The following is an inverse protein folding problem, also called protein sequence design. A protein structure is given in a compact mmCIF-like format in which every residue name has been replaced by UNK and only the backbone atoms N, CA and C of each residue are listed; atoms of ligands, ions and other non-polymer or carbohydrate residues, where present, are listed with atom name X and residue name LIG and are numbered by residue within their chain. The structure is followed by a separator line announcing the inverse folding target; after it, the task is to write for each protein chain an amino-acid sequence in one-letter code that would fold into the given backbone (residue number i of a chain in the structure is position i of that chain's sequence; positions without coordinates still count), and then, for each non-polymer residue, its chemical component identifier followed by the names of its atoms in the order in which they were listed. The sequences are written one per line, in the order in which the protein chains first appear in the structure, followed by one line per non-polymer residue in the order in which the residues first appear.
data_IF_657929006470
#
_entry.id   IF_657929006470
#
_cell.length_a   1.000
_cell.length_b   1.000
_cell.length_c   1.000
_cell.angle_alpha   90.00
_cell.angle_beta   90.00
_cell.angle_gamma   90.00
#
_symmetry.space_group_name_H-M   'P 1'
#
loop_
_entity.id
_entity.type
_entity.pdbx_description
1 polymer ?
#
# COMPACT_ATOMS: atom_id res chain seq x y z
N UNK A 1 17.29 43.62 -11.58
CA UNK A 1 17.76 42.60 -12.23
C UNK A 1 19.05 41.56 -11.67
N UNK A 2 19.76 41.54 -11.06
CA UNK A 2 20.51 40.86 -10.17
C UNK A 2 19.64 39.74 -9.39
N UNK A 3 18.42 39.81 -8.96
CA UNK A 3 18.24 38.69 -7.92
C UNK A 3 17.41 37.82 -8.72
N UNK A 4 16.49 38.63 -10.26
CA UNK A 4 15.99 37.36 -11.11
C UNK A 4 17.02 36.26 -11.94
N UNK A 5 18.27 36.72 -12.30
CA UNK A 5 19.66 35.97 -13.13
C UNK A 5 20.12 35.05 -11.78
N UNK A 6 19.80 35.07 -10.68
CA UNK A 6 19.72 34.08 -9.73
C UNK A 6 19.25 33.15 -9.36
N UNK A 7 17.99 33.54 -9.85
CA UNK A 7 16.55 32.65 -9.22
C UNK A 7 16.44 31.79 -10.85
N UNK A 8 17.07 32.23 -11.95
CA UNK A 8 16.64 31.47 -13.33
C UNK A 8 17.96 30.82 -12.99
N UNK A 9 19.03 30.77 -12.43
CA UNK A 9 19.93 29.73 -12.37
C UNK A 9 19.93 28.83 -11.50
N UNK A 10 19.12 29.20 -9.92
CA UNK A 10 18.68 28.01 -9.05
C UNK A 10 17.52 26.98 -10.10
N UNK A 11 17.08 27.45 -10.76
CA UNK A 11 15.64 26.96 -11.20
C UNK A 11 16.35 26.27 -12.21
N UNK A 12 17.52 26.27 -13.29
CA UNK A 12 17.95 25.84 -14.42
C UNK A 12 18.77 24.60 -13.82
N UNK A 13 19.45 24.61 -12.53
CA UNK A 13 20.40 23.44 -12.35
C UNK A 13 19.09 22.70 -11.12
N UNK A 14 18.20 22.93 -11.07
CA UNK A 14 17.16 22.30 -10.46
C UNK A 14 16.47 21.43 -11.16
N UNK A 15 15.99 21.91 -12.54
CA UNK A 15 16.20 21.19 -13.51
C UNK A 15 17.03 20.59 -14.50
N UNK A 16 17.71 21.11 -14.48
CA UNK A 16 19.27 20.12 -15.02
C UNK A 16 19.60 19.03 -14.27
N UNK A 17 19.72 18.91 -12.81
CA UNK A 17 19.77 17.82 -11.91
C UNK A 17 19.03 16.79 -11.98
N UNK A 18 17.34 17.28 -12.11
CA UNK A 18 16.17 16.11 -12.56
C UNK A 18 15.64 15.97 -13.76
N UNK A 19 16.82 16.55 -14.92
CA UNK A 19 17.00 15.27 -16.40
C UNK A 19 17.95 14.69 -15.86
N UNK A 20 18.74 15.27 -15.50
CA UNK A 20 19.87 14.32 -15.61
C UNK A 20 19.58 12.79 -14.50
N UNK A 21 19.07 12.54 -13.41
CA UNK A 21 18.98 11.67 -12.66
C UNK A 21 17.50 10.80 -13.23
N UNK A 22 16.63 11.89 -14.78
CA UNK A 22 15.78 10.96 -14.68
C UNK A 22 16.48 9.60 -16.27
N UNK A 23 17.57 10.53 -17.06
CA UNK A 23 17.74 9.79 -17.76
C UNK A 23 19.13 8.71 -17.63
N UNK A 24 19.44 8.50 -16.15
CA UNK A 24 20.18 7.63 -15.06
C UNK A 24 18.74 6.65 -14.98
N UNK A 25 17.94 6.60 -14.91
CA UNK A 25 16.69 6.03 -14.66
C UNK A 25 16.31 4.76 -15.58
N UNK A 26 17.00 5.25 -16.81
CA UNK A 26 16.30 5.02 -17.64
C UNK A 26 16.99 4.19 -19.04
N UNK A 27 18.81 4.81 -18.26
CA UNK A 27 19.95 3.93 -18.36
C UNK A 27 19.66 2.57 -18.35
N UNK A 28 19.41 2.92 -16.44
CA UNK A 28 19.87 1.56 -15.41
C UNK A 28 18.74 0.57 -16.04
N UNK A 29 17.58 0.75 -16.77
CA UNK A 29 16.03 0.01 -16.99
C UNK A 29 16.93 -0.64 -18.07
N UNK A 30 17.45 0.02 -19.47
CA UNK A 30 18.05 -0.35 -20.41
C UNK A 30 19.35 -1.40 -20.22
N UNK A 31 19.98 -1.48 -19.10
CA UNK A 31 21.11 -1.92 -19.26
C UNK A 31 20.41 -3.76 -18.52
N UNK A 32 18.64 -3.48 -17.95
CA UNK A 32 18.51 -4.81 -17.12
C UNK A 32 17.49 -5.12 -17.81
N UNK A 33 17.11 -5.27 -19.68
CA UNK A 33 16.25 -6.18 -19.94
C UNK A 33 16.05 -7.32 -19.65
N UNK A 34 16.89 -8.26 -19.40
CA UNK A 34 16.83 -9.51 -19.24
C UNK A 34 17.32 -9.70 -17.91
N UNK A 35 16.72 -9.29 -17.23
CA UNK A 35 16.80 -9.45 -15.18
C UNK A 35 16.31 -10.63 -15.20
N UNK A 36 17.15 -11.43 -13.70
CA UNK A 36 16.49 -12.72 -13.41
C UNK A 36 15.63 -12.37 -12.52
N UNK A 37 15.53 -10.98 -11.66
CA UNK A 37 14.51 -10.68 -10.56
C UNK A 37 13.27 -11.04 -10.95
N UNK A 38 12.32 -10.81 -11.83
CA UNK A 38 10.88 -11.27 -11.97
C UNK A 38 11.05 -12.71 -12.39
N UNK A 39 10.17 -13.38 -11.69
CA UNK A 39 9.93 -14.75 -11.65
C UNK A 39 8.42 -15.26 -12.36
N UNK A 40 8.17 -16.31 -12.72
CA UNK A 40 6.31 -16.44 -12.89
C UNK A 40 6.34 -18.05 -12.64
N UNK A 41 5.89 -18.39 -11.51
CA UNK A 41 5.28 -19.44 -11.16
C UNK A 41 3.81 -19.70 -11.26
N UNK A 42 2.89 -18.70 -12.16
CA UNK A 42 1.55 -18.31 -12.35
C UNK A 42 0.95 -19.45 -13.57
N UNK A 43 0.16 -20.14 -13.42
CA UNK A 43 -0.33 -20.93 -14.54
C UNK A 43 -0.56 -19.82 -16.21
N UNK A 44 -0.28 -20.27 -17.23
CA UNK A 44 -0.27 -19.00 -18.46
C UNK A 44 -1.89 -18.87 -19.00
N UNK A 45 -2.91 -19.81 -18.11
CA UNK A 45 -4.34 -19.38 -18.74
C UNK A 45 -4.44 -18.49 -17.20
N UNK A 46 -4.14 -18.37 -16.47
CA UNK A 46 -4.68 -17.66 -15.66
C UNK A 46 -4.19 -15.71 -15.75
N UNK A 47 -3.06 -15.75 -16.06
CA UNK A 47 -2.04 -15.18 -16.77
C UNK A 47 -3.15 -14.31 -18.35
N UNK A 48 -3.72 -14.59 -18.94
CA UNK A 48 -4.66 -14.49 -20.45
C UNK A 48 -5.99 -13.99 -19.85
N UNK A 49 -6.40 -14.45 -18.52
CA UNK A 49 -7.83 -14.37 -17.84
C UNK A 49 -7.31 -12.94 -17.44
N UNK A 50 -6.30 -12.78 -16.93
CA UNK A 50 -6.03 -11.33 -16.24
C UNK A 50 -5.76 -10.02 -17.26
N UNK A 51 -4.92 -10.27 -18.15
CA UNK A 51 -4.49 -10.14 -19.57
C UNK A 51 -6.23 -9.53 -20.09
N UNK A 52 -6.91 -10.41 -20.59
CA UNK A 52 -8.55 -10.03 -21.10
C UNK A 52 -9.13 -9.18 -20.03
N UNK A 53 -8.98 -9.05 -18.52
CA UNK A 53 -9.69 -7.99 -17.56
C UNK A 53 -9.10 -7.09 -17.64
N UNK A 54 -8.06 -6.76 -18.25
CA UNK A 54 -6.92 -5.76 -18.09
C UNK A 54 -7.14 -4.78 -19.19
N UNK A 55 -7.32 -5.69 -20.74
CA UNK A 55 -7.52 -5.08 -21.92
C UNK A 55 -9.51 -4.30 -21.94
N UNK A 56 -10.19 -5.01 -21.13
CA UNK A 56 -11.46 -4.33 -21.18
C UNK A 56 -11.71 -3.48 -20.38
N UNK A 57 -10.95 -2.61 -19.81
CA UNK A 57 -10.32 -1.22 -19.22
C UNK A 57 -11.93 -1.10 -18.61
N UNK A 58 -12.16 -2.42 -17.89
CA UNK A 58 -13.42 -2.35 -16.85
C UNK A 58 -13.57 -3.35 -15.29
N UNK A 59 -13.56 -2.48 -14.30
CA UNK A 59 -13.09 -3.35 -13.15
C UNK A 59 -11.88 -4.20 -12.79
N UNK A 60 -10.79 -3.10 -12.59
CA UNK A 60 -9.52 -3.58 -12.59
C UNK A 60 -9.19 -3.11 -11.05
N UNK A 61 -8.66 -4.27 -10.31
CA UNK A 61 -8.29 -3.86 -8.71
C UNK A 61 -7.03 -4.41 -8.28
N UNK A 62 -6.09 -3.53 -8.34
CA UNK A 62 -4.61 -4.18 -7.81
C UNK A 62 -4.81 -3.65 -6.25
N UNK A 63 -4.49 -4.70 -4.90
CA UNK A 63 -3.83 -4.33 -3.51
C UNK A 63 -2.76 -4.68 -3.27
N UNK A 64 -2.07 -3.69 -2.74
CA UNK A 64 -0.59 -4.06 -2.00
C UNK A 64 -0.54 -3.87 -0.44
N UNK A 65 -0.53 -5.21 -0.12
CA UNK A 65 -0.32 -4.97 1.66
C UNK A 65 1.26 -4.78 1.64
N UNK A 66 1.88 -4.20 2.51
CA UNK A 66 3.32 -4.50 2.45
C UNK A 66 3.48 -3.14 3.69
N UNK A 67 5.26 -3.39 3.84
CA UNK A 67 5.71 -2.25 4.74
C UNK A 67 5.98 -1.14 4.60
N UNK A 68 7.50 -0.23 5.07
CA UNK A 68 8.10 1.15 5.13
C UNK A 68 7.68 1.34 3.01
N UNK A 69 8.24 0.43 2.49
CA UNK A 69 8.94 0.34 1.06
C UNK A 69 7.12 0.76 0.30
N UNK A 70 6.21 0.07 1.02
CA UNK A 70 4.64 0.42 0.50
C UNK A 70 4.18 1.51 1.07
N UNK A 71 4.25 2.13 2.20
CA UNK A 71 3.49 3.20 3.07
C UNK A 71 3.50 4.71 2.42
N UNK A 72 4.81 5.09 2.36
CA UNK A 72 5.00 5.96 1.86
C UNK A 72 4.47 6.28 0.38
N UNK A 73 4.16 5.62 -0.11
CA UNK A 73 3.09 5.28 -1.59
C UNK A 73 3.76 5.71 -2.84
N UNK A 74 5.21 5.99 -2.58
CA UNK A 74 6.02 6.30 -4.21
C UNK A 74 6.04 4.80 -4.67
N UNK A 75 6.08 3.93 -4.45
CA UNK A 75 6.14 2.58 -5.22
C UNK A 75 4.84 2.37 -6.28
N UNK A 76 3.68 2.10 -5.15
CA UNK A 76 2.38 1.91 -5.83
C UNK A 76 1.62 3.30 -6.43
N UNK A 77 2.55 4.60 -6.08
CA UNK A 77 1.66 5.68 -7.21
C UNK A 77 3.00 5.17 -8.74
N UNK A 78 3.43 4.81 -8.92
CA UNK A 78 4.41 4.80 -10.00
C UNK A 78 3.07 3.91 -10.83
N UNK A 79 2.95 2.67 -10.03
CA UNK A 79 1.61 1.75 -10.72
C UNK A 79 0.62 2.28 -11.03
N UNK A 80 -0.04 3.25 -10.18
CA UNK A 80 -1.03 4.05 -10.88
C UNK A 80 -1.54 4.68 -11.97
N UNK A 81 0.10 5.60 -11.95
CA UNK A 81 0.42 6.74 -13.14
C UNK A 81 0.88 5.66 -14.36
N UNK A 82 1.67 5.16 -14.43
CA UNK A 82 1.96 4.18 -15.48
C UNK A 82 1.22 2.94 -16.20
N UNK A 83 0.31 1.96 -15.15
CA UNK A 83 -0.39 0.92 -15.56
C UNK A 83 -1.77 1.15 -15.28
N UNK A 84 -1.92 2.09 -14.66
CA UNK A 84 -3.69 2.36 -13.59
C UNK A 84 -4.29 3.70 -13.74
N UNK A 85 -4.94 3.94 -14.92
CA UNK A 85 -5.17 5.50 -14.64
C UNK A 85 -6.58 5.47 -13.22
N UNK A 86 -6.16 5.68 -12.35
CA UNK A 86 -7.41 5.01 -11.28
C UNK A 86 -8.45 6.05 -11.42
N UNK A 87 -9.53 5.48 -11.01
CA UNK A 87 -10.55 5.85 -11.21
C UNK A 87 -11.60 5.66 -9.72
N UNK A 88 -11.56 5.06 -8.97
CA UNK A 88 -11.55 5.17 -7.93
C UNK A 88 -9.91 4.81 -6.84
N UNK A 89 -10.15 4.99 -5.50
CA UNK A 89 -9.08 4.94 -4.37
C UNK A 89 -9.45 3.77 -3.99
N UNK A 90 -10.02 2.68 -4.09
CA UNK A 90 -10.11 1.15 -3.54
C UNK A 90 -10.27 1.80 -1.72
N UNK A 91 -9.28 0.38 -1.06
CA UNK A 91 -9.60 1.17 0.65
C UNK A 91 -8.41 1.94 1.01
N UNK A 92 -8.71 2.68 1.99
CA UNK A 92 -8.10 3.83 2.80
C UNK A 92 -8.24 3.63 4.30
N UNK A 93 -6.91 3.53 4.80
CA UNK A 93 -7.45 4.38 6.33
C UNK A 93 -7.84 5.65 6.64
N UNK A 94 -8.28 5.42 7.67
CA UNK A 94 -9.29 6.31 8.19
C UNK A 94 -8.30 8.21 8.56
N UNK A 95 -7.36 7.27 9.16
CA UNK A 95 -6.16 8.68 8.84
C UNK A 95 -4.83 7.42 8.65
N UNK A 96 -3.67 7.93 8.42
CA UNK A 96 -2.40 7.70 7.74
C UNK A 96 -1.29 8.08 8.89
N UNK A 97 -0.77 6.92 9.03
CA UNK A 97 0.06 6.56 10.55
C UNK A 97 0.95 7.47 10.26
N UNK A 98 1.82 8.43 10.81
CA UNK A 98 2.95 9.34 10.65
C UNK A 98 4.18 8.70 9.47
N UNK A 99 3.95 9.30 9.03
CA UNK A 99 5.63 9.16 8.25
C UNK A 99 4.48 8.15 6.85
N UNK A 100 3.48 7.96 6.91
CA UNK A 100 2.98 7.23 5.77
C UNK A 100 1.76 8.19 5.15
N UNK A 101 1.83 7.68 3.96
CA UNK A 101 0.44 8.96 3.07
C UNK A 101 -0.31 7.75 2.01
N UNK A 102 -1.21 8.46 1.68
CA UNK A 102 -2.29 7.76 0.22
C UNK A 102 -2.25 9.14 -0.56
N UNK A 103 -1.30 9.41 -1.81
CA UNK A 103 -1.52 10.20 -3.04
C UNK A 103 -2.59 10.57 -3.17
N UNK A 104 -3.50 9.86 -3.43
CA UNK A 104 -5.27 10.00 -3.95
C UNK A 104 -5.92 10.73 -3.05
N UNK A 105 -5.78 11.45 -2.07
CA UNK A 105 -6.46 11.25 -0.40
C UNK A 105 -5.64 12.71 0.05
N UNK A 106 -6.31 13.34 0.44
CA UNK A 106 -5.70 14.53 1.87
C UNK A 106 -6.63 14.56 2.60
N UNK A 107 -5.93 14.65 4.01
CA UNK A 107 -6.58 14.51 5.26
C UNK A 107 -5.99 15.62 6.04
N UNK A 108 -7.27 16.49 6.88
CA UNK A 108 -7.22 17.17 7.90
C UNK A 108 -8.11 16.56 9.00
N UNK A 109 -7.40 16.42 10.33
CA UNK A 109 -8.48 16.26 11.43
C UNK A 109 -8.15 16.77 12.66
N UNK A 110 -9.09 16.93 13.52
CA UNK A 110 -8.71 17.46 15.05
C UNK A 110 -9.61 16.32 16.16
N UNK A 111 -8.59 15.89 16.79
CA UNK A 111 -9.30 15.29 18.48
C UNK A 111 -9.30 13.73 17.72
N UNK A 112 -8.96 12.84 16.77
CA UNK A 112 -8.25 11.71 17.03
C UNK A 112 -6.77 11.45 17.28
N UNK A 113 -7.28 10.21 18.05
CA UNK A 113 -5.77 9.17 18.09
C UNK A 113 -5.60 8.15 16.99
N UNK A 114 -4.89 8.07 16.68
CA UNK A 114 -4.82 6.69 15.76
C UNK A 114 -3.94 5.42 16.64
N UNK A 115 -4.92 4.10 16.46
CA UNK A 115 -4.32 3.10 17.28
C UNK A 115 -3.97 1.93 15.76
N UNK A 116 -2.52 1.52 16.48
CA UNK A 116 -1.79 0.56 14.85
C UNK A 116 -2.14 -1.10 15.63
N UNK A 117 -2.31 -2.07 15.18
CA UNK A 117 -1.96 -3.65 15.71
C UNK A 117 -0.44 -3.71 15.66
N UNK A 118 0.33 -3.27 14.77
CA UNK A 118 1.99 -2.82 15.05
C UNK A 118 2.48 -2.64 16.65
N UNK A 119 1.88 -1.97 17.36
CA UNK A 119 2.36 -1.46 18.73
C UNK A 119 1.25 -1.74 19.78
N UNK A 120 0.53 -1.84 19.57
CA UNK A 120 -0.85 -2.41 20.26
C UNK A 120 -1.19 -3.61 19.50
N UNK A 121 -1.57 -4.83 20.59
CA UNK A 121 -2.23 -6.16 19.92
C UNK A 121 -3.45 -6.46 20.58
N UNK A 122 -4.22 -5.43 22.06
CA UNK A 122 -4.96 -5.87 22.87
C UNK A 122 -6.16 -5.03 22.00
N UNK A 123 -6.82 -4.69 20.96
CA UNK A 123 -7.68 -3.88 20.01
C UNK A 123 -8.24 -4.80 19.24
N UNK A 124 -9.67 -4.36 18.98
CA UNK A 124 -10.06 -4.86 18.01
C UNK A 124 -10.01 -4.71 16.57
N UNK A 125 -8.65 -4.91 15.85
CA UNK A 125 -8.50 -3.75 15.06
C UNK A 125 -8.81 -4.69 13.71
N UNK A 126 -9.62 -3.90 12.57
CA UNK A 126 -9.84 -4.11 11.33
C UNK A 126 -9.07 -4.52 10.16
N UNK A 127 -9.28 -4.62 9.05
CA UNK A 127 -8.23 -5.03 7.83
C UNK A 127 -7.10 -3.56 7.99
N UNK A 128 -6.26 -4.23 7.74
CA UNK A 128 -5.24 -3.15 7.76
C UNK A 128 -4.29 -2.42 9.01
N UNK A 129 -5.02 -3.10 9.79
CA UNK A 129 -4.63 -2.79 11.57
C UNK A 129 -4.39 -1.42 12.01
N UNK A 130 -4.84 -0.42 11.52
CA UNK A 130 -5.02 0.86 11.79
C UNK A 130 -6.59 1.60 12.15
N UNK A 131 -6.66 2.81 13.55
CA UNK A 131 -7.92 2.80 13.66
C UNK A 131 -7.84 4.35 13.97
N UNK A 132 -8.63 5.20 13.09
CA UNK A 132 -8.98 6.70 14.12
C UNK A 132 -9.86 6.63 15.04
N UNK A 133 -9.45 7.08 16.20
CA UNK A 133 -10.35 7.01 17.40
C UNK A 133 -10.92 8.41 17.90
N UNK A 134 -11.91 8.66 18.13
CA UNK A 134 -12.61 10.03 18.30
C UNK A 134 -12.03 10.41 20.00
N UNK A 135 -10.99 11.35 20.25
CA UNK A 135 -10.84 11.57 21.38
C UNK A 135 -11.90 12.21 22.36
N UNK A 136 -12.56 12.88 21.76
CA UNK A 136 -14.08 13.36 22.09
C UNK A 136 -15.00 13.79 20.91
N UNK A 137 -16.09 13.74 21.53
CA UNK A 137 -17.38 14.10 20.50
C UNK A 137 -17.04 15.60 20.18
N UNK A 138 -17.38 15.51 18.72
CA UNK A 138 -17.37 16.71 17.67
C UNK A 138 -16.04 16.68 17.39
N UNK A 139 -15.05 15.48 17.21
CA UNK A 139 -13.92 15.53 16.68
C UNK A 139 -14.20 15.03 15.32
N UNK A 140 -13.00 15.66 14.21
CA UNK A 140 -13.59 16.20 12.90
C UNK A 140 -12.22 15.69 12.36
N UNK A 141 -12.48 14.87 11.16
CA UNK A 141 -11.97 14.37 10.06
C UNK A 141 -12.50 15.16 8.72
N UNK A 142 -11.66 15.85 7.80
CA UNK A 142 -11.84 16.65 6.46
C UNK A 142 -10.92 15.40 5.62
N UNK A 143 -12.07 15.01 4.77
CA UNK A 143 -11.19 14.33 4.02
C UNK A 143 -11.45 14.53 2.43
N UNK A 144 -10.27 14.76 1.67
CA UNK A 144 -10.66 15.29 -0.08
C UNK A 144 -9.71 14.40 -0.64
N UNK A 145 -10.40 14.24 -2.08
CA UNK A 145 -9.61 13.56 -3.11
C UNK A 145 -9.02 14.21 -3.79
N UNK A 146 -7.47 13.77 -4.63
CA UNK A 146 -7.30 14.15 -6.22
C UNK A 146 -7.71 13.81 -7.54
N UNK A 147 -8.63 12.55 -7.01
CA UNK A 147 -8.91 12.28 -8.34
C UNK A 147 -9.94 12.89 -9.04
N UNK A 148 -10.50 12.44 -10.29
CA UNK A 148 -11.26 13.74 -10.84
C UNK A 148 -12.97 13.81 -10.27
N UNK A 149 -13.44 15.39 -10.21
CA UNK A 149 -14.43 15.17 -9.61
C UNK A 149 -15.55 14.37 -9.98
N UNK A 150 -16.25 13.72 -9.12
CA UNK A 150 -17.51 12.96 -9.46
C UNK A 150 -18.37 12.40 -8.35
N UNK A 151 -19.38 12.12 -8.39
CA UNK A 151 -19.87 10.57 -7.32
C UNK A 151 -19.69 10.15 -7.00
N UNK A 152 -18.72 9.46 -6.07
CA UNK A 152 -18.42 8.39 -5.29
C UNK A 152 -19.40 7.38 -4.66
N UNK A 153 -19.20 6.02 -4.82
CA UNK A 153 -20.00 5.27 -3.69
C UNK A 153 -18.82 4.81 -2.24
N UNK A 154 -18.85 5.35 -1.07
CA UNK A 154 -18.17 5.65 -0.52
C UNK A 154 -18.31 4.81 1.30
N UNK A 155 -18.14 3.65 1.13
CA UNK A 155 -18.15 2.63 2.38
C UNK A 155 -17.47 3.12 3.92
N UNK A 156 -17.90 2.95 4.38
CA UNK A 156 -17.48 3.53 6.05
C UNK A 156 -17.19 2.10 7.17
N UNK A 157 -16.34 1.92 7.26
CA UNK A 157 -15.87 0.79 8.58
C UNK A 157 -15.83 1.58 10.03
N UNK A 158 -17.10 1.57 10.83
CA UNK A 158 -16.54 2.34 12.04
C UNK A 158 -17.40 1.40 13.09
N UNK A 159 -17.43 1.86 14.34
CA UNK A 159 -17.53 1.83 15.46
C UNK A 159 -17.80 2.51 16.59
N UNK A 160 -18.61 2.29 17.42
CA UNK A 160 -18.88 3.22 18.89
C UNK A 160 -18.92 2.34 19.84
N UNK A 161 -18.80 2.79 21.37
CA UNK A 161 -19.33 2.57 22.59
C UNK A 161 -20.81 2.65 22.99
N UNK A 162 -21.06 2.60 22.68
CA UNK A 162 -23.01 2.96 22.20
C UNK A 162 -23.85 2.29 21.00
N UNK A 163 -24.61 1.81 21.09
CA UNK A 163 -25.85 1.31 19.59
C UNK A 163 -26.50 2.53 19.53
N UNK A 164 -26.35 4.29 18.83
CA UNK A 164 -26.36 5.08 18.88
C UNK A 164 -25.76 5.80 17.87
N UNK A 165 -26.15 7.01 16.99
CA UNK A 165 -25.15 7.22 15.92
C UNK A 165 -23.73 7.34 16.27
N UNK A 166 -23.07 7.48 15.93
CA UNK A 166 -21.29 6.92 15.64
C UNK A 166 -20.63 8.40 15.11
N UNK A 167 -21.30 8.70 13.81
CA UNK A 167 -20.59 9.74 13.09
C UNK A 167 -21.85 10.08 12.31
N UNK A 168 -21.99 11.45 12.09
CA UNK A 168 -22.21 12.42 10.86
C UNK A 168 -21.15 12.55 9.63
N UNK A 169 -21.53 12.45 8.03
CA UNK A 169 -20.94 12.61 7.50
C UNK A 169 -21.58 13.51 6.34
N UNK A 170 -21.05 15.02 6.08
CA UNK A 170 -21.01 15.95 5.35
C UNK A 170 -20.21 16.20 4.10
N UNK A 171 -21.16 15.73 2.81
CA UNK A 171 -20.25 16.37 1.28
C UNK A 171 -20.02 17.59 0.80
N UNK A 172 -19.75 17.50 0.10
CA UNK A 172 -19.21 19.06 -0.52
C UNK A 172 -20.48 19.36 -1.27
N UNK A 173 -21.63 18.75 -1.89
CA UNK A 173 -22.85 19.60 -1.57
C UNK A 173 -23.68 19.57 -0.89
N UNK A 174 -23.43 19.62 0.24
CA UNK A 174 -24.13 19.66 1.62
C UNK A 174 -24.62 18.57 2.16
N UNK A 175 -25.06 17.20 1.80
CA UNK A 175 -25.42 15.91 1.96
C UNK A 175 -25.02 15.71 3.20
N UNK A 176 -26.21 15.22 3.66
CA UNK A 176 -25.77 14.90 5.49
C UNK A 176 -26.29 13.33 5.29
N UNK A 177 -25.37 12.76 6.06
CA UNK A 177 -24.97 11.16 6.53
C UNK A 177 -24.96 10.69 7.49
N UNK A 178 -25.87 10.05 8.25
CA UNK A 178 -25.40 9.62 9.55
C UNK A 178 -25.21 7.97 9.58
N UNK A 179 -23.97 7.61 10.14
CA UNK A 179 -23.18 6.48 10.53
C UNK A 179 -23.70 5.90 12.01
N UNK A 180 -25.23 4.52 12.10
CA UNK A 180 -25.50 4.39 13.51
C UNK A 180 -24.66 3.28 13.66
N UNK A 181 -24.29 2.98 14.76
CA UNK A 181 -23.67 1.75 15.42
C UNK A 181 -25.45 0.94 15.72
N UNK A 182 -25.32 -0.16 15.09
CA UNK A 182 -26.46 -1.44 16.09
C UNK A 182 -26.33 -1.78 17.04
N UNK A 183 -25.03 -1.85 17.33
CA UNK A 183 -24.28 -2.60 18.68
C UNK A 183 -23.26 -2.19 19.48
N UNK A 184 -22.75 -2.24 20.65
CA UNK A 184 -21.91 -1.44 21.20
C UNK A 184 -20.50 -2.13 20.99
N UNK A 185 -18.94 -1.76 20.63
CA UNK A 185 -18.14 -1.78 20.27
C UNK A 185 -18.36 -2.90 19.13
N UNK A 186 -19.35 -3.41 18.10
CA UNK A 186 -18.76 -3.76 17.15
C UNK A 186 -18.84 -2.97 15.65
N UNK A 187 -18.09 -3.59 14.76
CA UNK A 187 -17.69 -3.46 13.66
C UNK A 187 -18.87 -2.91 12.58
N UNK A 188 -19.17 -2.05 12.11
CA UNK A 188 -20.50 -1.80 11.46
C UNK A 188 -19.66 -1.02 10.11
N UNK A 189 -20.92 -1.42 9.12
CA UNK A 189 -20.62 -0.81 7.68
C UNK A 189 -21.74 0.09 7.25
N UNK A 190 -21.31 1.00 6.33
CA UNK A 190 -22.43 1.70 5.52
C UNK A 190 -22.19 2.19 4.68
N UNK A 191 -22.45 2.53 3.52
CA UNK A 191 -22.54 2.53 2.33
C UNK A 191 -23.64 4.01 1.86
N UNK A 192 -22.73 5.27 1.17
CA UNK A 192 -23.40 6.52 0.88
C UNK A 192 -23.00 6.88 -0.55
N UNK A 193 -23.47 7.92 -1.70
CA UNK A 193 -23.26 8.36 -2.66
C UNK A 193 -22.63 9.55 -1.93
N UNK A 194 -21.96 9.96 -2.30
CA UNK A 194 -21.45 11.41 -2.20
C UNK A 194 -19.85 11.92 -3.41
N UNK A 195 -19.88 13.21 -2.82
CA UNK A 195 -18.46 14.11 -3.33
C UNK A 195 -18.10 14.87 -2.87
N UNK A 196 -16.76 14.63 -3.11
CA UNK A 196 -15.72 15.23 -1.92
C UNK A 196 -15.36 16.48 -2.21
N UNK A 197 -14.82 17.19 -1.04
CA UNK A 197 -14.53 16.93 0.01
C UNK A 197 -15.63 16.29 1.27
N UNK A 198 -15.39 15.37 1.98
CA UNK A 198 -16.33 15.31 2.90
C UNK A 198 -15.68 15.47 4.82
N UNK A 199 -16.73 15.98 5.09
CA UNK A 199 -16.29 16.41 6.85
C UNK A 199 -16.72 15.10 7.72
N UNK A 200 -16.10 14.32 8.31
CA UNK A 200 -16.85 13.25 9.33
C UNK A 200 -16.52 13.82 10.76
N UNK A 201 -17.82 13.44 11.19
CA UNK A 201 -17.63 14.53 12.59
C UNK A 201 -17.96 13.18 13.87
N UNK A 202 -17.51 12.98 14.69
CA UNK A 202 -17.71 12.14 15.37
C UNK A 202 -18.72 12.67 16.62
N UNK A 203 -19.58 11.89 16.87
CA UNK A 203 -21.17 12.13 17.66
C UNK A 203 -21.00 11.86 18.67
N UNK A 204 -19.97 10.44 18.93
CA UNK A 204 -19.32 9.96 20.28
C UNK A 204 -18.42 10.01 20.66
N UNK A 205 -17.79 10.22 22.20
CA UNK A 205 -16.24 10.13 22.12
C UNK A 205 -16.19 8.17 22.35
N UNK A 206 -15.08 8.33 21.89
CA UNK A 206 -14.59 6.97 21.83
C UNK A 206 -15.32 6.58 20.04
N UNK A 207 -15.71 6.84 19.54
CA UNK A 207 -16.69 6.05 18.20
C UNK A 207 -15.27 6.15 17.59
N UNK A 208 -14.85 5.24 16.73
CA UNK A 208 -13.47 4.28 15.87
C UNK A 208 -14.14 4.37 14.53
N UNK A 209 -13.18 4.72 13.42
CA UNK A 209 -12.86 4.70 12.13
C UNK A 209 -12.20 3.24 11.76
N UNK A 210 -12.50 2.39 10.76
CA UNK A 210 -11.12 1.53 10.15
C UNK A 210 -11.12 2.29 8.88
N UNK A 211 -12.23 2.33 8.30
CA UNK A 211 -11.55 3.08 6.96
C UNK A 211 -12.08 3.61 5.88
N UNK A 212 -11.98 3.75 4.81
CA UNK A 212 -12.86 3.63 3.80
C UNK A 212 -12.86 3.12 2.58
N UNK A 213 -13.74 2.39 1.95
CA UNK A 213 -14.01 2.22 0.68
C UNK A 213 -14.44 2.96 -0.47
N UNK A 214 -13.66 3.72 -1.39
CA UNK A 214 -13.91 4.52 -2.20
C UNK A 214 -14.42 4.09 -3.06
N UNK A 215 -15.14 3.96 -3.99
CA UNK A 215 -15.61 3.28 -5.49
C UNK A 215 -16.42 4.05 -6.23
N UNK A 216 -15.98 3.91 -7.36
CA UNK A 216 -16.96 4.88 -8.62
C UNK A 216 -18.32 4.57 -8.37
N UNK A 217 -19.53 5.40 -8.32
CA UNK A 217 -20.72 5.41 -8.44
C UNK A 217 -21.33 4.53 -9.22
N UNK A 218 -20.63 4.23 -10.57
CA UNK A 218 -21.28 3.69 -12.03
C UNK A 218 -20.36 2.31 -11.40
N UNK A 219 -19.94 1.75 -10.66
CA UNK A 219 -19.35 0.48 -10.69
C UNK A 219 -18.56 -0.31 -11.32
N UNK A 220 -17.54 1.07 -12.15
CA UNK A 220 -16.57 0.90 -12.99
C UNK A 220 -15.36 1.21 -12.44
N UNK A 221 -14.57 0.06 -11.33
CA UNK A 221 -13.63 0.63 -10.21
C UNK A 221 -12.55 0.40 -11.25
N UNK A 222 -11.55 0.87 -11.48
CA UNK A 222 -10.04 0.74 -11.13
C UNK A 222 -9.51 1.34 -10.41
N UNK A 223 -8.98 0.54 -9.63
CA UNK A 223 -8.11 1.18 -8.36
C UNK A 223 -6.90 0.19 -8.19
N UNK A 224 -5.62 1.08 -7.57
CA UNK A 224 -4.84 0.57 -7.20
C UNK A 224 -4.81 1.14 -4.87
N UNK A 225 -5.13 0.03 -4.12
CA UNK A 225 -4.63 0.14 -2.73
C UNK A 225 -3.98 -0.14 -2.38
N UNK A 226 -3.41 0.25 -0.96
CA UNK A 226 -2.23 0.02 -0.52
C UNK A 226 -2.33 -0.33 1.14
N UNK A 227 -2.38 -1.34 1.70
CA UNK A 227 -2.40 -1.40 3.06
C UNK A 227 -0.74 -1.74 3.56
N UNK A 228 -0.38 -0.96 4.08
CA UNK A 228 0.95 -0.67 4.55
C UNK A 228 1.67 -0.28 5.71
N UNK A 229 2.14 -0.86 6.88
CA UNK A 229 2.56 -0.08 7.92
C UNK A 229 4.01 0.27 8.43
N UNK A 230 4.93 1.33 8.37
CA UNK A 230 5.73 1.40 8.64
C UNK A 230 6.61 0.15 9.57
N UNK A 231 7.55 -0.55 9.62
CA UNK A 231 7.77 -1.23 10.30
C UNK A 231 7.03 -2.75 10.09
N UNK A 232 6.01 -2.93 9.99
CA UNK A 232 5.17 -3.91 9.43
C UNK A 232 6.18 -5.39 9.26
N UNK A 233 6.24 -6.10 10.17
CA UNK A 233 6.42 -7.88 9.30
C UNK A 233 4.97 -8.48 8.64
N UNK A 234 5.57 -9.78 8.15
CA UNK A 234 4.69 -10.60 7.03
C UNK A 234 3.15 -11.16 8.29
N UNK A 235 3.71 -11.42 9.35
CA UNK A 235 2.84 -11.48 10.32
C UNK A 235 1.89 -10.78 10.92
N UNK A 236 1.90 -9.16 10.86
CA UNK A 236 1.02 -8.37 11.65
C UNK A 236 -0.53 -9.12 10.78
N UNK A 237 -1.07 -9.15 10.41
CA UNK A 237 -2.09 -9.92 9.75
C UNK A 237 -2.99 -11.19 11.00
N UNK A 238 -2.03 -11.20 11.89
CA UNK A 238 -2.24 -12.24 13.04
C UNK A 238 -3.38 -11.17 14.43
N UNK A 239 -2.55 -10.35 13.75
CA UNK A 239 -3.00 -8.76 14.75
C UNK A 239 -4.61 -8.47 14.59
N UNK A 240 -5.17 -9.00 13.62
CA UNK A 240 -5.95 -8.50 13.13
C UNK A 240 -7.40 -9.15 13.51
N UNK A 241 -8.81 -8.74 13.29
CA UNK A 241 -9.92 -9.41 13.83
C UNK A 241 -10.47 -10.04 12.58
N UNK A 242 -10.04 -10.90 11.66
CA UNK A 242 -10.36 -11.95 10.79
C UNK A 242 -11.92 -12.03 10.64
N UNK A 243 -12.62 -11.66 11.77
CA UNK A 243 -14.10 -12.32 10.49
C UNK A 243 -14.84 -10.84 10.17
N UNK A 244 -13.96 -9.77 10.96
CA UNK A 244 -13.96 -8.45 10.18
C UNK A 244 -12.86 -8.40 8.94
N UNK A 245 -12.42 -8.61 8.71
CA UNK A 245 -11.57 -8.62 7.61
C UNK A 245 -11.75 -9.40 6.18
N UNK A 246 -12.21 -10.71 6.95
CA UNK A 246 -13.10 -11.28 5.58
C UNK A 246 -14.33 -10.45 5.31
N UNK A 247 -14.78 -9.92 5.71
CA UNK A 247 -16.36 -9.16 5.33
C UNK A 247 -15.28 -7.98 4.52
N UNK A 248 -14.58 -7.17 4.79
CA UNK A 248 -13.95 -6.16 4.27
C UNK A 248 -13.04 -6.56 3.14
N UNK A 249 -12.46 -7.74 2.55
CA UNK A 249 -12.26 -8.37 1.41
C UNK A 249 -13.38 -8.91 0.25
N UNK A 250 -14.58 -8.24 1.18
CA UNK A 250 -15.83 -9.14 0.11
C UNK A 250 -16.17 -8.02 -0.47
N UNK A 251 -16.21 -6.63 0.19
CA UNK A 251 -16.29 -5.16 -0.47
C UNK A 251 -15.77 -5.17 -1.70
N UNK A 252 -14.38 -5.28 -1.77
CA UNK A 252 -13.33 -5.02 -2.81
C UNK A 252 -13.30 -6.22 -3.82
N UNK A 253 -13.18 -6.52 -4.93
CA UNK A 253 -12.82 -7.35 -6.22
C UNK A 253 -11.21 -6.90 -6.24
N UNK A 254 -10.15 -7.93 -5.58
CA UNK A 254 -8.85 -7.41 -6.31
C UNK A 254 -8.57 -8.78 -7.78
N UNK A 255 -7.98 -8.13 -8.68
CA UNK A 255 -7.15 -8.52 -9.53
C UNK A 255 -6.11 -9.13 -9.81
N UNK A 256 -5.22 -8.36 -8.92
CA UNK A 256 -4.00 -7.98 -8.27
C UNK A 256 -3.67 -8.17 -6.77
N UNK A 257 -3.05 -9.02 -6.02
CA UNK A 257 -2.86 -8.77 -4.90
C UNK A 257 -1.46 -8.87 -4.83
N UNK A 258 -0.76 -8.19 -4.26
CA UNK A 258 0.88 -7.90 -4.32
C UNK A 258 1.14 -8.04 -2.33
N UNK A 259 2.09 -8.89 -2.12
CA UNK A 259 2.39 -8.84 -0.37
C UNK A 259 3.92 -8.68 -0.41
N UNK A 260 4.56 -7.74 -0.32
CA UNK A 260 5.62 -6.57 -0.03
C UNK A 260 6.30 -6.33 0.97
N UNK A 261 6.79 -8.12 1.69
CA UNK A 261 7.10 -7.86 3.05
C UNK A 261 8.51 -8.68 3.17
N UNK A 262 9.06 -9.23 4.10
CA UNK A 262 10.40 -9.40 4.69
C UNK A 262 11.84 -8.45 5.12
N UNK A 263 11.87 -6.89 4.96
CA UNK A 263 12.66 -6.22 5.55
C UNK A 263 12.77 -6.22 6.68
N UNK A 264 11.68 -6.13 7.27
CA UNK A 264 11.38 -6.21 9.13
C UNK A 264 11.37 -7.83 9.70
N UNK A 265 11.12 -8.56 8.98
CA UNK A 265 10.97 -10.12 9.13
C UNK A 265 12.92 -10.17 9.31
N UNK A 266 13.97 -10.07 8.07
CA UNK A 266 14.90 -10.05 8.03
C UNK A 266 15.95 -9.51 9.43
N UNK A 267 14.70 -8.24 10.05
CA UNK A 267 15.83 -7.74 11.37
C UNK A 267 15.52 -8.45 12.30
N UNK A 268 14.49 -9.39 12.76
CA UNK A 268 14.44 -9.88 13.97
C UNK A 268 15.59 -10.89 14.07
N UNK A 269 15.67 -10.89 15.97
CA UNK A 269 16.76 -11.80 16.69
C UNK A 269 17.01 -13.27 15.80
N UNK A 270 15.37 -13.61 16.30
CA UNK A 270 15.57 -15.57 15.71
C UNK A 270 14.54 -15.79 14.99
N UNK A 271 15.03 -15.31 13.94
CA UNK A 271 14.11 -15.74 12.47
C UNK A 271 13.91 -17.22 12.23
N UNK A 272 12.44 -17.62 12.04
CA UNK A 272 12.18 -19.29 11.81
C UNK A 272 11.60 -18.80 10.36
N UNK A 273 12.10 -19.41 9.30
CA UNK A 273 11.59 -19.72 8.11
C UNK A 273 10.54 -21.06 8.13
N UNK A 274 10.76 -21.71 8.91
CA UNK A 274 9.12 -22.34 9.02
C UNK A 274 8.09 -21.23 9.42
N UNK A 275 8.35 -21.24 10.33
CA UNK A 275 7.10 -20.30 10.64
C UNK A 275 6.91 -19.04 9.93
N UNK A 276 7.73 -18.50 9.14
CA UNK A 276 7.57 -17.60 8.47
C UNK A 276 6.72 -17.75 7.18
N UNK A 277 7.17 -19.02 6.56
CA UNK A 277 6.54 -19.91 5.52
C UNK A 277 5.08 -20.34 5.83
N UNK A 278 4.65 -20.53 6.90
CA UNK A 278 3.42 -20.97 7.43
C UNK A 278 2.74 -19.81 7.37
N UNK A 279 3.38 -18.36 8.52
CA UNK A 279 2.08 -17.30 8.19
C UNK A 279 1.94 -16.89 6.83
N UNK A 280 2.95 -16.72 6.17
CA UNK A 280 2.26 -16.68 4.48
C UNK A 280 1.20 -17.24 4.04
N UNK A 281 1.35 -18.87 4.16
CA UNK A 281 0.41 -19.82 3.88
C UNK A 281 -1.17 -19.59 4.32
N UNK A 282 -1.20 -19.20 5.54
CA UNK A 282 -2.53 -18.95 6.20
C UNK A 282 -3.34 -18.15 5.53
N UNK A 283 -2.03 -17.06 5.72
CA UNK A 283 -2.75 -15.94 4.88
C UNK A 283 -2.82 -15.78 3.46
N UNK A 284 -2.44 -16.27 2.49
CA UNK A 284 -2.64 -16.75 1.68
C UNK A 284 -4.12 -17.30 1.59
N UNK A 285 -4.50 -18.41 1.92
CA UNK A 285 -5.43 -19.16 2.09
C UNK A 285 -7.01 -18.32 2.07
N UNK A 286 -6.67 -17.25 3.34
CA UNK A 286 -7.77 -16.28 3.67
C UNK A 286 -7.74 -15.34 2.10
N UNK A 287 -6.83 -14.44 1.86
CA UNK A 287 -6.64 -14.10 0.83
C UNK A 287 -7.59 -14.49 -0.77
N UNK A 288 -7.26 -16.30 -0.55
CA UNK A 288 -7.35 -16.96 -2.01
C UNK A 288 -9.39 -16.77 -1.89
N UNK A 289 -9.20 -17.22 -0.69
CA UNK A 289 -10.87 -17.67 -0.38
C UNK A 289 -11.46 -16.61 -0.87
N UNK A 290 -11.63 -14.80 -0.21
CA UNK A 290 -12.26 -13.38 -0.56
C UNK A 290 -11.78 -13.17 -1.84
N UNK A 291 -10.85 -13.54 -2.67
CA UNK A 291 -10.54 -13.23 -4.17
C UNK A 291 -9.90 -14.04 -5.02
N UNK A 292 -11.18 -15.08 -5.35
CA UNK A 292 -10.96 -16.50 -6.10
C UNK A 292 -10.37 -16.28 -7.39
N UNK A 293 -10.14 -15.62 -7.71
CA UNK A 293 -9.34 -14.92 -9.16
C UNK A 293 -8.25 -14.06 -9.29
N UNK A 294 -7.70 -13.65 -8.11
CA UNK A 294 -6.51 -12.94 -8.32
C UNK A 294 -5.23 -13.60 -7.98
N UNK A 295 -4.60 -13.13 -9.09
CA UNK A 295 -3.19 -13.50 -9.25
C UNK A 295 -2.31 -12.74 -8.13
N UNK A 296 -0.86 -13.18 -7.55
CA UNK A 296 -0.82 -13.07 -6.36
C UNK A 296 0.87 -12.84 -7.07
N UNK A 297 1.53 -11.58 -6.40
CA UNK A 297 2.55 -11.19 -6.36
C UNK A 297 3.28 -11.03 -5.03
N UNK A 298 4.34 -11.48 -5.35
CA UNK A 298 5.41 -11.90 -3.92
C UNK A 298 6.86 -10.71 -4.35
N UNK A 299 6.92 -9.77 -3.61
CA UNK A 299 7.98 -8.77 -3.63
C UNK A 299 8.95 -9.31 -2.22
N UNK A 300 10.02 -9.58 -2.61
CA UNK A 300 11.05 -9.71 -1.82
C UNK A 300 11.81 -8.29 -1.43
N UNK A 301 12.41 -8.45 -0.13
CA UNK A 301 12.66 -6.72 0.17
C UNK A 301 14.17 -6.48 -0.32
N UNK A 302 14.62 -5.40 -0.37
CA UNK A 302 15.33 -4.80 -0.97
C UNK A 302 17.38 -5.40 -0.30
N UNK A 303 18.32 -4.64 -0.44
CA UNK A 303 19.11 -5.39 0.08
C UNK A 303 18.95 -4.70 1.92
N UNK A 304 18.95 -5.43 2.62
CA UNK A 304 18.44 -5.42 3.94
C UNK A 304 19.87 -4.89 5.32
N UNK A 305 20.22 -4.14 5.58
CA UNK A 305 21.54 -3.99 6.37
C UNK A 305 20.67 -3.24 7.39
N UNK A 306 21.62 -3.55 8.80
CA UNK A 306 20.94 -3.21 10.07
C UNK A 306 22.55 -2.25 10.65
N UNK A 307 22.07 -1.66 11.41
CA UNK A 307 23.08 -0.70 11.73
C UNK A 307 23.80 -1.25 12.78
N UNK A 308 25.21 -1.23 12.92
CA UNK A 308 26.34 -2.22 13.92
C UNK A 308 27.30 -0.86 14.30
N UNK A 309 26.88 0.15 15.38
CA UNK A 309 28.04 1.21 15.75
C UNK A 309 27.47 2.09 14.76
N UNK A 310 28.92 2.73 13.76
CA UNK A 310 29.06 3.52 12.51
C UNK A 310 28.85 3.06 11.85
N UNK A 311 28.54 1.64 11.26
CA UNK A 311 28.90 1.15 10.25
C UNK A 311 26.85 0.23 9.89
N UNK A 312 27.05 0.32 8.57
CA UNK A 312 26.01 -0.49 8.10
C UNK A 312 25.90 -2.08 7.74
N UNK A 313 25.84 -3.03 7.80
CA UNK A 313 26.00 -4.73 7.71
C UNK A 313 24.79 -4.95 7.65
N UNK A 314 24.78 -5.95 6.49
CA UNK A 314 23.75 -7.19 5.42
C UNK A 314 23.15 -7.68 7.15
N UNK A 315 21.69 -7.70 7.43
CA UNK A 315 20.84 -8.57 8.50
C UNK A 315 21.67 -9.79 8.01
N UNK A 316 21.82 -11.04 9.27
CA UNK A 316 21.99 -12.32 8.77
C UNK A 316 20.77 -12.99 8.65
N UNK A 317 19.54 -12.38 8.82
CA UNK A 317 18.75 -13.42 8.38
C UNK A 317 18.13 -13.21 7.13
N UNK A 318 18.75 -11.82 6.33
CA UNK A 318 18.34 -11.76 5.02
C UNK A 318 18.11 -12.29 3.97
N UNK A 319 19.28 -13.16 3.71
CA UNK A 319 19.06 -14.35 2.44
C UNK A 319 18.48 -15.58 3.00
N UNK A 320 18.19 -15.78 4.48
CA UNK A 320 17.31 -16.71 4.68
C UNK A 320 15.34 -16.01 4.34
N UNK A 321 15.20 -15.37 4.43
CA UNK A 321 13.90 -14.51 4.56
C UNK A 321 13.90 -14.41 2.44
N UNK A 322 14.64 -13.80 1.87
CA UNK A 322 15.09 -13.88 0.20
C UNK A 322 14.67 -15.76 0.14
N UNK A 323 14.94 -16.87 0.65
CA UNK A 323 15.18 -18.13 0.88
C UNK A 323 13.45 -18.21 0.16
N UNK A 324 13.11 -18.07 1.35
CA UNK A 324 11.76 -18.19 2.22
C UNK A 324 10.53 -17.84 1.22
N UNK A 325 10.95 -16.46 0.75
CA UNK A 325 9.65 -15.77 -0.55
C UNK A 325 9.63 -16.59 -1.55
N UNK A 326 10.92 -16.71 -2.12
CA UNK A 326 11.47 -18.33 -3.42
C UNK A 326 10.81 -19.10 -3.27
N UNK A 327 10.72 -19.94 -2.12
CA UNK A 327 9.61 -21.05 -2.06
C UNK A 327 8.36 -21.14 -1.87
N UNK A 328 7.87 -19.97 -1.11
CA UNK A 328 6.42 -19.52 -0.86
C UNK A 328 6.14 -19.23 -2.53
N UNK A 329 7.05 -18.42 -3.34
CA UNK A 329 6.60 -18.09 -5.15
C UNK A 329 5.77 -19.20 -5.34
N UNK A 330 6.89 -20.26 -5.46
CA UNK A 330 6.93 -21.31 -6.31
C UNK A 330 6.16 -22.43 -5.63
N UNK A 331 5.29 -22.41 -4.01
CA UNK A 331 4.87 -23.69 -3.72
C UNK A 331 3.07 -22.84 -3.64
N UNK A 332 2.97 -21.97 -3.59
CA UNK A 332 1.93 -20.50 -3.45
C UNK A 332 1.72 -20.28 -5.50
N UNK A 333 2.22 -20.47 -6.18
CA UNK A 333 1.90 -20.46 -7.93
C UNK A 333 1.97 -19.07 -7.70
N UNK A 334 3.16 -18.06 -7.84
CA UNK A 334 2.68 -17.01 -7.47
C UNK A 334 3.62 -15.81 -8.63
N UNK A 335 3.14 -14.49 -9.26
CA UNK A 335 4.50 -13.95 -9.58
C UNK A 335 5.47 -13.70 -8.37
N UNK A 336 7.29 -13.42 -8.56
CA UNK A 336 7.75 -13.07 -8.03
C UNK A 336 8.71 -11.80 -8.45
N UNK A 337 8.60 -10.64 -7.37
CA UNK A 337 9.69 -9.46 -8.25
C UNK A 337 10.78 -9.38 -6.91
N UNK A 338 11.67 -9.40 -7.60
CA UNK A 338 12.87 -9.26 -6.29
C UNK A 338 13.38 -8.02 -6.46
N UNK A 339 13.74 -7.46 -5.64
CA UNK A 339 14.11 -6.20 -5.60
C UNK A 339 15.51 -6.10 -5.00
N UNK A 340 16.18 -6.85 -4.50
CA UNK A 340 17.48 -7.25 -4.08
C UNK A 340 18.19 -7.79 -5.59
N UNK A 341 17.85 -8.55 -5.93
CA UNK A 341 18.38 -9.19 -7.31
C UNK A 341 18.10 -7.95 -8.27
N UNK A 342 16.88 -7.26 -8.66
CA UNK A 342 17.64 -6.56 -9.52
C UNK A 342 18.78 -4.79 -9.28
N UNK A 343 18.32 -4.62 -7.79
CA UNK A 343 19.42 -3.99 -7.33
C UNK A 343 21.04 -4.51 -7.23
N UNK A 344 21.25 -5.69 -7.36
CA UNK A 344 22.64 -6.51 -7.96
C UNK A 344 22.85 -6.61 -9.17
N UNK A 345 21.76 -7.16 -9.78
CA UNK A 345 22.00 -6.60 -11.57
C UNK A 345 22.04 -5.02 -11.67
N UNK A 346 21.59 -4.05 -11.34
CA UNK A 346 21.82 -2.65 -11.74
C UNK A 346 22.94 -2.05 -10.68
N UNK A 347 23.96 -2.64 -10.46
CA UNK A 347 25.35 -2.09 -9.64
C UNK A 347 25.43 -2.37 -8.03
N UNK A 348 24.47 -3.06 -7.21
CA UNK A 348 24.40 -3.21 -5.88
C UNK A 348 23.92 -1.62 -4.80
N UNK A 349 23.77 -2.06 -4.12
CA UNK A 349 23.61 -1.44 -2.76
C UNK A 349 24.51 0.32 -2.90
N UNK A 350 25.77 -0.42 -3.04
CA UNK A 350 26.96 0.63 -2.81
C UNK A 350 26.65 1.67 -3.80
N UNK A 351 26.58 1.47 -4.98
CA UNK A 351 25.93 1.99 -6.29
C UNK A 351 24.99 2.83 -6.02
N UNK A 352 23.45 2.17 -5.66
CA UNK A 352 22.10 3.03 -5.25
C UNK A 352 22.44 3.75 -4.08
N UNK A 353 23.36 3.81 -3.44
CA UNK A 353 23.54 4.77 -1.95
C UNK A 353 24.27 6.04 -3.07
N UNK A 354 25.62 5.80 -3.91
CA UNK A 354 26.36 6.77 -4.51
C UNK A 354 25.51 7.48 -5.45
N UNK A 355 24.64 7.03 -6.11
CA UNK A 355 23.63 7.43 -7.13
C UNK A 355 22.24 8.29 -6.55
N UNK A 356 22.29 7.97 -4.91
CA UNK A 356 20.94 8.93 -4.03
C UNK A 356 19.79 8.00 -4.08
N UNK A 357 20.14 6.50 -5.04
CA UNK A 357 18.88 5.43 -5.02
C UNK A 357 18.20 4.86 -3.67
N UNK A 358 19.55 4.80 -3.26
CA UNK A 358 19.51 4.24 -1.44
C UNK A 358 20.03 4.87 -0.50
N UNK A 359 19.21 4.72 0.59
CA UNK A 359 19.56 5.50 1.94
C UNK A 359 20.42 3.62 2.52
N UNK A 360 21.44 4.25 3.18
CA UNK A 360 22.62 3.17 4.03
C UNK A 360 21.58 2.31 4.69
N UNK A 361 20.36 2.55 5.19
CA UNK A 361 19.58 1.78 5.69
C UNK A 361 18.60 0.91 4.95
N UNK A 362 17.78 0.23 5.49
CA UNK A 362 16.72 -0.38 4.74
C UNK A 362 16.29 0.12 3.39
N UNK A 363 16.04 1.44 4.04
CA UNK A 363 14.76 2.35 3.15
C UNK A 363 15.65 2.81 1.44
N UNK A 364 14.39 3.29 0.36
CA UNK A 364 15.57 3.82 -0.93
C UNK A 364 14.73 5.23 -0.51
N UNK A 365 15.49 6.02 -1.79
CA UNK A 365 14.96 7.22 -2.06
C UNK A 365 13.77 7.16 -2.67
N UNK A 366 12.86 8.29 -3.12
CA UNK A 366 11.84 8.33 -4.09
C UNK A 366 11.96 7.78 -5.29
N UNK A 367 13.69 8.36 -5.67
CA UNK A 367 13.80 8.04 -6.87
C UNK A 367 14.43 6.35 -6.87
N UNK A 368 14.35 6.05 -6.24
CA UNK A 368 14.94 4.52 -6.11
C UNK A 368 13.18 3.79 -6.01
N UNK A 369 12.30 3.74 -5.07
CA UNK A 369 11.13 3.46 -5.09
C UNK A 369 10.69 3.58 -6.98
N UNK A 370 10.92 4.61 -7.80
CA UNK A 370 10.34 4.92 -8.77
C UNK A 370 10.97 4.33 -9.50
N UNK A 371 12.49 3.82 -9.59
CA UNK A 371 13.51 3.11 -10.49
C UNK A 371 12.95 1.36 -10.09
N UNK A 372 12.77 0.79 -8.97
CA UNK A 372 11.93 -0.49 -8.87
C UNK A 372 10.80 -0.66 -9.53
N UNK A 373 9.88 0.51 -9.18
CA UNK A 373 8.25 0.13 -9.55
C UNK A 373 8.28 -0.01 -11.20
N UNK A 374 9.44 1.12 -11.41
CA UNK A 374 9.33 1.12 -12.80
C UNK A 374 9.63 -0.19 -13.67
N UNK A 375 10.37 -0.61 -13.23
CA UNK A 375 11.17 -2.21 -13.48
C UNK A 375 9.93 -3.58 -13.38
N UNK A 376 9.98 -3.31 -12.20
CA UNK A 376 8.21 -4.21 -11.80
C UNK A 376 7.29 -4.13 -12.93
N UNK A 377 6.90 -2.65 -13.70
CA UNK A 377 6.02 -2.85 -14.31
C UNK A 377 6.39 -3.22 -15.79
N UNK A 378 7.82 -2.78 -16.15
CA UNK A 378 8.27 -3.36 -17.41
C UNK A 378 8.35 -4.97 -17.77
N UNK A 379 8.37 -5.64 -16.37
CA UNK A 379 8.18 -6.97 -16.18
C UNK A 379 6.82 -7.32 -16.36
N UNK A 380 5.61 -6.55 -15.97
CA UNK A 380 4.46 -6.85 -15.67
C UNK A 380 3.77 -6.86 -16.70
N UNK A 381 4.38 -5.81 -17.80
CA UNK A 381 3.37 -5.41 -18.63
C UNK A 381 3.63 -6.72 -20.13
N UNK A 382 4.57 -7.23 -19.97
CA UNK A 382 5.22 -8.51 -20.71
C UNK A 382 3.69 -9.96 -20.80
N UNK A 383 3.13 -9.71 -19.88
CA UNK A 383 1.94 -10.13 -19.16
C UNK A 383 0.16 -9.56 -19.98
N UNK A 384 0.52 -8.47 -20.14
CA UNK A 384 -0.58 -7.50 -20.69
C UNK A 384 -0.51 -7.12 -22.15
N UNK A 385 0.76 -7.55 -22.93
CA UNK A 385 0.79 -6.60 -24.52
C UNK A 385 0.27 -7.95 -25.38
#
# INVERSE_FOLDING_TARGET
MRVFRLLILILSLSLSLKADLNEEIESILKQSTDSKAFKNYVAKKDLKKLEKKYKAKKDFGIRIYGDSHMAADFFPRVIRDYLLRSNAVGFAYALQPKYQQNLNLTYEFKNFSLLNSKNDKQHNYPLGGIIARADKKGAIIKLNTKLETKEFKVGFLFKAPFSQNAFSVKDAKDKSFILRSNAKDKWSYKEVISTFPLKITALQEKAELGGYFIMDKNERNIFLDTIAINGARSDLWKDWNLDVVKKELGVLKNDLIILAYGSNDALLKDFNAVEFKKNYKDFFKILRRENKNAIFILISPPTVTQKKGKNYILSPNFHAVKKAIYELAKEEKTLLFDMHEFMQESGTKALWIEKKLSLKDVHLSVKGYELMAKKMLDELRKFFD
#
